data_IF_893280044435
#
_entry.id   IF_893280044435
#
_cell.length_a   1.000
_cell.length_b   1.000
_cell.length_c   1.000
_cell.angle_alpha   90.00
_cell.angle_beta   90.00
_cell.angle_gamma   90.00
#
_symmetry.space_group_name_H-M   'P 1'
#
loop_
_entity.id
_entity.type
_entity.pdbx_description
1 polymer ?
#
# COMPACT_ATOMS: atom_id res chain seq x y z
N UNK A 1 0.95 23.61 -11.26
CA UNK A 1 0.82 23.12 -11.49
C UNK A 1 0.62 22.29 -11.29
N UNK A 2 1.00 21.80 -11.43
CA UNK A 2 0.99 20.79 -11.26
C UNK A 2 1.25 20.20 -11.50
N UNK A 3 1.21 19.65 -11.63
CA UNK A 3 1.73 17.93 -11.65
C UNK A 3 1.49 17.46 -11.50
N UNK A 4 1.53 17.78 -11.46
CA UNK A 4 1.07 16.30 -11.53
C UNK A 4 1.03 15.71 -12.11
N UNK A 5 0.68 15.69 -13.16
CA UNK A 5 0.55 14.89 -14.24
C UNK A 5 1.65 13.59 -14.12
N UNK A 6 2.96 13.43 -14.13
CA UNK A 6 4.18 12.71 -13.57
C UNK A 6 3.82 11.90 -12.59
N UNK A 7 2.84 12.25 -11.80
CA UNK A 7 1.71 11.43 -10.82
C UNK A 7 1.48 10.10 -10.88
N UNK A 8 0.70 9.90 -11.97
CA UNK A 8 -0.07 9.07 -12.74
C UNK A 8 0.84 7.83 -12.99
N UNK A 9 2.46 8.35 -13.28
CA UNK A 9 3.19 7.04 -13.61
C UNK A 9 4.29 6.78 -12.19
N UNK A 10 4.36 7.30 -11.31
CA UNK A 10 4.82 7.22 -9.78
C UNK A 10 3.96 6.02 -9.21
N UNK A 11 4.99 5.29 -9.21
CA UNK A 11 4.29 3.84 -8.33
C UNK A 11 4.59 3.90 -6.87
N UNK A 12 5.73 4.56 -6.38
CA UNK A 12 5.74 4.71 -5.26
C UNK A 12 4.16 5.16 -4.22
N UNK A 13 4.36 4.13 -3.23
CA UNK A 13 2.93 3.67 -2.17
C UNK A 13 2.78 5.81 -1.57
N UNK A 14 1.72 5.82 -1.67
CA UNK A 14 1.23 7.38 -0.68
C UNK A 14 0.25 7.00 0.45
N UNK A 15 0.44 8.01 1.11
CA UNK A 15 -0.72 8.07 1.89
C UNK A 15 -1.87 7.77 1.52
N UNK A 16 -2.95 7.01 2.33
CA UNK A 16 -4.34 6.43 1.63
C UNK A 16 -4.11 5.91 0.51
N UNK A 17 -2.91 5.26 -0.26
CA UNK A 17 -3.25 4.25 -1.17
C UNK A 17 -3.85 3.07 -0.97
N UNK A 18 -4.70 2.24 -1.46
CA UNK A 18 -4.59 1.05 -1.42
C UNK A 18 -3.74 0.25 -1.93
N UNK A 19 -2.93 -0.98 -1.00
CA UNK A 19 -1.53 -1.89 -1.81
C UNK A 19 -2.67 -2.56 -1.51
N UNK A 20 -1.34 -4.02 -2.32
CA UNK A 20 -1.72 -5.18 -2.16
C UNK A 20 0.26 -5.76 -1.44
N UNK A 21 0.22 -6.91 -0.54
CA UNK A 21 1.16 -7.39 -0.44
C UNK A 21 2.30 -8.23 -1.61
N UNK A 22 3.00 -8.19 -1.67
CA UNK A 22 4.06 -8.43 -2.85
C UNK A 22 5.11 -10.03 -2.48
N UNK A 23 4.69 -10.14 -1.02
CA UNK A 23 5.11 -11.44 -0.66
C UNK A 23 4.96 -11.23 1.12
N UNK A 24 4.96 -12.61 1.38
CA UNK A 24 4.33 -13.18 2.60
C UNK A 24 5.31 -11.88 3.77
N UNK A 25 4.34 -11.98 5.03
CA UNK A 25 4.94 -11.06 5.98
C UNK A 25 4.73 -12.31 7.52
N UNK A 26 5.24 -13.99 6.85
CA UNK A 26 4.86 -14.77 7.98
C UNK A 26 4.70 -14.21 9.98
N UNK A 27 5.90 -13.11 10.30
CA UNK A 27 5.90 -13.14 11.78
C UNK A 27 4.47 -12.36 11.92
N UNK A 28 4.33 -11.62 10.91
CA UNK A 28 2.98 -11.04 10.99
C UNK A 28 1.13 -11.18 10.82
N UNK A 29 1.95 -12.78 10.29
CA UNK A 29 0.09 -13.44 9.89
C UNK A 29 -0.31 -13.14 9.00
N UNK A 30 0.66 -12.43 8.06
CA UNK A 30 -0.28 -11.85 6.73
C UNK A 30 0.29 -12.48 5.36
N UNK A 31 -0.22 -12.89 4.52
CA UNK A 31 0.14 -13.48 3.15
C UNK A 31 0.53 -12.48 2.03
N UNK A 32 1.27 -12.99 0.95
CA UNK A 32 1.34 -12.32 0.28
C UNK A 32 -0.32 -12.50 -0.80
N UNK A 33 -0.45 -11.00 -1.35
CA UNK A 33 -1.89 -10.38 -2.21
C UNK A 33 -2.65 -9.68 -1.20
N UNK A 34 -2.37 -9.98 0.46
CA UNK A 34 -3.28 -9.14 1.35
C UNK A 34 -3.32 -7.80 1.17
N UNK A 35 -4.57 -7.16 1.31
CA UNK A 35 -4.83 -5.96 0.83
C UNK A 35 -4.89 -5.26 2.23
N UNK A 36 -4.73 -3.65 2.14
CA UNK A 36 -4.31 -2.83 3.30
C UNK A 36 -4.16 -1.10 2.67
N UNK A 37 -4.27 -0.52 3.70
CA UNK A 37 -4.58 0.86 3.19
C UNK A 37 -2.87 1.43 4.06
N UNK A 38 -2.26 2.67 2.72
CA UNK A 38 -0.78 3.27 4.02
C UNK A 38 -1.39 4.11 4.60
N UNK A 39 -1.43 4.18 5.81
CA UNK A 39 -1.79 5.01 7.19
C UNK A 39 -1.06 6.47 7.45
N UNK A 40 0.50 5.36 7.05
CA UNK A 40 1.49 6.89 7.78
C UNK A 40 2.95 6.38 7.07
N UNK A 41 3.04 7.28 6.48
CA UNK A 41 4.83 7.33 6.23
C UNK A 41 5.90 7.26 7.02
N UNK A 42 6.62 6.41 7.33
CA UNK A 42 7.35 6.22 8.21
C UNK A 42 8.58 6.94 8.17
N UNK A 43 9.45 6.28 6.65
CA UNK A 43 10.33 7.05 6.08
C UNK A 43 10.28 7.30 4.38
N UNK A 44 11.68 7.30 4.19
CA UNK A 44 11.44 7.57 2.73
C UNK A 44 11.07 6.00 1.92
N UNK A 45 11.37 5.03 2.17
CA UNK A 45 11.45 3.71 2.31
C UNK A 45 10.27 2.71 2.61
N UNK A 46 10.14 3.14 3.73
CA UNK A 46 8.65 2.29 4.48
C UNK A 46 7.26 2.95 4.71
N UNK A 47 6.37 2.15 4.78
CA UNK A 47 4.90 2.76 4.79
C UNK A 47 4.69 1.81 5.98
N UNK A 48 3.75 2.93 6.63
CA UNK A 48 2.80 2.34 7.64
C UNK A 48 1.52 1.34 7.21
N UNK A 49 1.04 0.29 6.99
CA UNK A 49 -0.23 -0.11 6.37
C UNK A 49 -1.03 -0.88 7.49
N UNK A 50 -2.38 -1.02 7.29
CA UNK A 50 -3.18 -0.91 8.05
C UNK A 50 -4.37 -2.13 7.16
N UNK A 51 -4.33 -3.24 7.55
CA UNK A 51 -4.80 -4.46 7.03
C UNK A 51 -6.32 -4.54 7.70
N UNK A 52 -6.79 -4.50 6.77
CA UNK A 52 -8.92 -4.84 7.25
C UNK A 52 -9.22 -6.04 6.10
N UNK A 53 -10.07 -6.60 7.47
CA UNK A 53 -11.06 -7.65 6.58
C UNK A 53 -11.74 -7.34 5.87
N UNK A 54 -13.18 -8.15 5.38
CA UNK A 54 -14.14 -7.62 4.56
C UNK A 54 -14.89 -7.14 4.99
N UNK A 55 -14.57 -6.71 6.43
CA UNK A 55 -16.07 -5.98 7.17
C UNK A 55 -15.66 -5.25 7.53
N UNK A 56 -14.02 -4.44 6.92
CA UNK A 56 -13.73 -3.29 7.51
C UNK A 56 -12.95 -3.19 8.68
N UNK A 57 -13.07 -4.21 9.56
CA UNK A 57 -11.99 -4.06 10.57
C UNK A 57 -10.34 -4.36 10.55
N UNK A 58 -9.93 -3.66 11.03
CA UNK A 58 -8.41 -3.56 11.02
C UNK A 58 -7.87 -5.00 11.76
N UNK A 59 -7.17 -5.54 11.46
CA UNK A 59 -6.57 -6.82 12.22
C UNK A 59 -4.94 -6.91 12.23
N UNK A 60 -4.51 -5.76 11.50
CA UNK A 60 -2.86 -5.75 11.81
C UNK A 60 -2.81 -4.33 11.17
N UNK A 61 -1.81 -3.18 12.26
CA UNK A 61 -0.38 -2.25 11.52
C UNK A 61 0.08 -2.87 11.55
N UNK A 62 1.13 -2.42 10.11
CA UNK A 62 2.75 -2.95 9.93
C UNK A 62 2.87 -2.04 9.19
N UNK A 63 4.59 -1.75 9.83
CA UNK A 63 5.95 -1.34 8.89
C UNK A 63 6.18 -2.01 7.70
N UNK A 64 5.55 -1.39 6.31
CA UNK A 64 5.98 -3.02 5.43
C UNK A 64 7.15 -1.53 4.58
N UNK A 65 7.86 -2.51 3.92
CA UNK A 65 9.21 -1.51 2.89
C UNK A 65 8.32 -1.23 1.89
N UNK A 66 8.34 -0.23 1.37
CA UNK A 66 7.73 0.05 -0.23
C UNK A 66 7.46 -1.56 -1.44
N UNK A 67 9.07 -1.55 -1.20
CA UNK A 67 9.32 -2.47 -2.12
C UNK A 67 8.46 -3.75 -2.03
N UNK A 68 7.80 -4.22 -0.94
CA UNK A 68 7.26 -4.82 -1.15
C UNK A 68 5.36 -4.47 -1.18
N UNK A 69 5.08 -3.65 -1.73
CA UNK A 69 3.95 -3.44 -2.00
C UNK A 69 3.65 -2.72 -3.29
N UNK A 70 2.38 -3.41 -3.72
CA UNK A 70 1.69 -3.07 -4.95
C UNK A 70 0.73 -1.85 -5.13
N UNK A 71 0.94 -0.76 -5.41
CA UNK A 71 -0.47 0.30 -5.11
C UNK A 71 -1.60 -0.19 -6.21
N UNK A 72 -2.57 -0.50 -5.93
CA UNK A 72 -3.61 -0.77 -6.50
C UNK A 72 -4.55 0.33 -7.01
N UNK A 73 -5.10 0.22 -8.48
CA UNK A 73 -5.62 1.51 -9.00
C UNK A 73 -6.90 1.06 -9.22
N UNK A 74 -8.04 2.10 -9.39
CA UNK A 74 -9.17 1.42 -9.28
C UNK A 74 -9.69 2.54 -10.23
N UNK A 75 -9.26 3.44 -10.76
CA UNK A 75 -9.80 4.12 -11.89
C UNK A 75 -8.35 3.38 -13.17
N UNK A 76 -8.73 3.44 -14.44
CA UNK A 76 -8.25 2.92 -15.12
C UNK A 76 -7.26 4.13 -16.02
N UNK A 77 -5.91 3.43 -16.07
CA UNK A 77 -4.70 3.78 -16.19
C UNK A 77 -3.86 4.18 -17.76
N UNK A 78 -3.30 4.94 -17.98
CA UNK A 78 -3.08 5.06 -19.34
C UNK A 78 -1.81 4.32 -19.24
N UNK A 79 -1.57 2.77 -19.81
CA UNK A 79 -0.14 2.22 -19.82
C UNK A 79 0.88 2.70 -20.14
#
# INVERSE_FOLDING_TARGET
MMQTKNDAKDERPFLLDVVALLTDLPAQGLARGQVGTIVDQLDDTTSLVEFSDDQGRAYAVVPCPQENLLVLHYVPEAA
#
